data_IF_713183785775
#
_entry.id   IF_713183785775
#
_cell.length_a   1.000
_cell.length_b   1.000
_cell.length_c   1.000
_cell.angle_alpha   90.00
_cell.angle_beta   90.00
_cell.angle_gamma   90.00
#
_symmetry.space_group_name_H-M   'P 1'
#
loop_
_entity.id
_entity.type
_entity.pdbx_description
1 polymer ?
#
# COMPACT_ATOMS: atom_id res chain seq x y z
N UNK A 1 10.38 -3.06 5.58
CA UNK A 1 9.21 -2.79 6.87
C UNK A 1 8.83 -1.68 6.89
N UNK A 2 9.50 -0.32 6.39
CA UNK A 2 8.45 0.69 6.37
C UNK A 2 7.36 1.44 5.93
N UNK A 3 7.14 0.34 4.70
CA UNK A 3 6.13 0.54 3.63
C UNK A 3 5.04 -0.22 3.90
N UNK A 4 4.91 -1.27 4.58
CA UNK A 4 3.32 -2.34 4.88
C UNK A 4 2.78 -1.10 6.01
N UNK A 5 4.14 -0.75 6.43
CA UNK A 5 3.15 0.40 8.01
C UNK A 5 2.67 1.25 7.80
N UNK A 6 3.29 2.17 6.18
CA UNK A 6 2.91 3.34 5.73
C UNK A 6 1.56 2.68 5.65
N UNK A 7 1.45 2.09 4.53
CA UNK A 7 0.28 1.56 3.71
C UNK A 7 -1.02 1.43 4.78
N UNK A 8 -1.27 0.90 5.85
CA UNK A 8 -2.14 0.76 7.01
C UNK A 8 -2.18 2.52 7.15
N UNK A 9 -1.37 3.48 7.88
CA UNK A 9 -1.39 4.27 8.15
C UNK A 9 -2.81 5.29 6.96
N UNK A 10 -1.95 5.36 5.55
CA UNK A 10 -3.00 5.28 5.16
C UNK A 10 -4.20 5.05 4.65
N UNK A 11 -4.78 3.85 5.05
CA UNK A 11 -5.81 3.27 4.91
C UNK A 11 -6.74 3.81 5.93
N UNK A 12 -6.01 3.95 7.18
CA UNK A 12 -6.85 4.48 8.57
C UNK A 12 -6.88 5.87 8.16
N UNK A 13 -6.22 6.63 7.43
CA UNK A 13 -6.16 8.41 7.36
C UNK A 13 -7.43 8.59 6.16
N UNK A 14 -7.76 7.61 4.97
CA UNK A 14 -8.79 7.34 4.54
C UNK A 14 -10.23 6.99 5.18
N UNK A 15 -10.36 5.97 6.36
CA UNK A 15 -11.28 6.26 6.71
C UNK A 15 -11.64 7.59 7.78
N UNK A 16 -10.73 7.69 8.76
CA UNK A 16 -10.69 8.96 9.59
C UNK A 16 -11.11 10.33 8.74
N UNK A 17 -10.83 10.92 7.42
CA UNK A 17 -11.22 11.69 6.62
C UNK A 17 -12.67 11.50 6.38
N UNK A 18 -13.14 10.13 6.04
CA UNK A 18 -14.17 9.80 5.31
C UNK A 18 -15.44 9.96 6.60
N UNK A 19 -15.18 10.01 8.19
CA UNK A 19 -16.05 9.77 8.66
C UNK A 19 -16.08 11.67 9.43
N UNK A 20 -15.35 12.27 9.02
CA UNK A 20 -15.35 13.52 9.52
C UNK A 20 -16.15 14.57 8.49
N UNK A 21 -15.70 13.70 7.16
CA UNK A 21 -16.52 14.63 5.50
C UNK A 21 -17.84 13.94 5.57
N UNK A 22 -18.41 13.20 6.08
CA UNK A 22 -19.34 11.96 6.61
C UNK A 22 -20.21 12.96 7.80
N UNK A 23 -19.81 12.78 8.57
CA UNK A 23 -20.46 14.07 9.94
C UNK A 23 -20.55 15.17 9.25
N UNK A 24 -19.72 16.12 8.84
CA UNK A 24 -19.66 17.34 8.44
C UNK A 24 -20.77 17.81 7.29
N UNK A 25 -20.71 16.47 6.50
CA UNK A 25 -21.71 16.41 5.32
C UNK A 25 -23.02 16.31 5.92
N UNK A 26 -23.57 15.36 6.35
CA UNK A 26 -24.79 14.66 6.53
C UNK A 26 -25.56 14.95 8.10
N UNK A 27 -24.56 14.88 9.42
CA UNK A 27 -24.61 14.95 10.67
C UNK A 27 -24.74 16.63 11.00
N UNK A 28 -24.00 17.26 11.07
CA UNK A 28 -24.21 18.60 11.27
C UNK A 28 -25.34 19.22 11.01
N UNK A 29 -26.38 19.09 10.15
CA UNK A 29 -27.37 19.64 10.15
C UNK A 29 -28.46 19.15 11.06
N UNK A 30 -28.11 18.89 11.93
CA UNK A 30 -28.85 18.12 13.13
C UNK A 30 -28.92 19.27 14.59
N UNK A 31 -29.63 19.92 15.11
CA UNK A 31 -29.08 21.04 16.70
C UNK A 31 -28.48 20.69 17.42
N UNK A 32 -28.28 19.39 17.63
CA UNK A 32 -27.32 18.48 18.68
C UNK A 32 -26.02 18.46 18.30
N UNK A 33 -25.72 18.41 16.95
CA UNK A 33 -24.07 18.32 16.34
C UNK A 33 -23.18 19.52 16.90
N UNK A 34 -22.22 18.97 17.41
CA UNK A 34 -21.24 20.03 17.50
C UNK A 34 -20.92 20.98 16.09
N UNK A 35 -21.11 20.44 15.31
CA UNK A 35 -20.96 20.79 14.13
C UNK A 35 -21.94 21.60 13.06
N UNK A 36 -23.05 21.84 14.12
CA UNK A 36 -24.49 22.59 13.88
C UNK A 36 -23.83 23.70 12.85
N UNK A 37 -22.75 24.88 13.77
CA UNK A 37 -22.47 25.93 13.44
C UNK A 37 -22.02 26.12 11.81
N UNK A 38 -21.28 24.90 11.07
CA UNK A 38 -20.50 24.50 10.16
C UNK A 38 -21.58 24.69 8.76
N UNK A 39 -22.99 23.79 9.56
CA UNK A 39 -24.15 23.32 8.49
C UNK A 39 -24.99 25.14 8.34
N UNK A 40 -24.69 26.19 9.41
CA UNK A 40 -25.57 27.07 9.50
C UNK A 40 -24.76 27.51 8.29
N UNK A 41 -23.27 27.82 8.87
CA UNK A 41 -22.33 28.90 7.60
C UNK A 41 -23.11 28.47 6.34
N UNK A 42 -22.55 26.94 6.11
CA UNK A 42 -22.68 27.01 4.71
C UNK A 42 -23.81 26.28 3.70
N UNK A 43 -25.00 26.01 4.62
CA UNK A 43 -26.38 26.32 4.09
C UNK A 43 -27.22 27.11 4.24
N UNK A 44 -27.70 27.30 5.50
CA UNK A 44 -28.81 28.30 6.05
C UNK A 44 -28.72 29.83 5.94
N UNK A 45 -27.00 30.03 5.58
CA UNK A 45 -26.46 31.72 5.86
C UNK A 45 -26.20 31.64 3.92
N UNK A 46 -26.69 30.70 3.31
CA UNK A 46 -26.48 30.49 2.00
C UNK A 46 -27.93 30.06 1.51
N UNK A 47 -29.14 30.78 1.89
CA UNK A 47 -30.22 30.76 1.26
C UNK A 47 -30.75 29.17 0.72
N UNK A 48 -30.53 28.58 1.84
CA UNK A 48 -30.41 27.36 1.94
C UNK A 48 -30.06 26.63 1.17
N UNK A 49 -28.74 26.87 0.41
CA UNK A 49 -27.84 25.93 -1.16
C UNK A 49 -26.75 25.73 -0.03
N UNK A 50 -26.17 24.45 -0.38
CA UNK A 50 -24.93 24.43 0.21
C UNK A 50 -24.25 24.24 -0.74
N UNK A 51 -23.27 25.33 0.01
CA UNK A 51 -21.39 25.46 -0.50
C UNK A 51 -20.68 24.65 -1.33
N UNK A 52 -20.16 25.00 -1.94
CA UNK A 52 -19.11 24.02 -2.89
C UNK A 52 -18.28 23.19 -1.59
N UNK A 53 -18.37 23.81 -0.40
CA UNK A 53 -17.91 22.67 0.87
C UNK A 53 -18.30 21.84 1.47
N UNK A 54 -19.73 22.04 1.17
CA UNK A 54 -20.94 21.15 1.66
C UNK A 54 -21.17 20.32 0.59
N UNK A 55 -20.95 20.52 -0.35
CA UNK A 55 -21.27 19.33 -1.38
C UNK A 55 -20.18 18.47 -1.76
N UNK A 56 -18.59 19.06 -1.03
CA UNK A 56 -17.50 18.15 -1.01
C UNK A 56 -17.19 17.37 0.02
N UNK A 57 -18.12 17.73 0.99
CA UNK A 57 -18.20 16.74 2.13
C UNK A 57 -18.99 16.18 2.05
N UNK A 58 -19.93 16.25 1.08
CA UNK A 58 -21.51 15.41 0.72
C UNK A 58 -21.06 13.89 -0.18
N UNK A 59 -19.95 14.62 -1.18
CA UNK A 59 -19.94 13.88 -2.41
C UNK A 59 -18.83 12.99 -2.08
N UNK A 60 -17.49 13.73 -1.05
CA UNK A 60 -16.29 12.79 -0.60
C UNK A 60 -16.01 11.63 -0.02
N UNK A 61 -16.68 11.20 0.45
CA UNK A 61 -16.64 10.15 1.61
C UNK A 61 -16.35 8.61 1.12
N UNK A 62 -17.23 8.77 -0.02
CA UNK A 62 -17.59 6.80 -0.97
C UNK A 62 -15.83 7.07 -1.16
N UNK A 63 -15.11 8.01 -1.81
CA UNK A 63 -13.59 8.19 -2.51
C UNK A 63 -12.79 7.47 -1.54
N UNK A 64 -13.25 8.24 -0.29
CA UNK A 64 -12.44 8.08 0.49
C UNK A 64 -12.15 6.67 0.78
N UNK A 65 -13.75 6.06 1.35
CA UNK A 65 -14.14 4.71 1.46
C UNK A 65 -13.38 3.69 0.67
N UNK A 66 -13.62 4.22 -0.75
CA UNK A 66 -13.17 3.27 -2.05
C UNK A 66 -11.83 2.89 -1.91
N UNK A 67 -10.63 4.43 -1.29
CA UNK A 67 -9.52 4.13 -1.34
C UNK A 67 -9.26 2.98 -0.68
N UNK A 68 -9.87 3.35 0.89
CA UNK A 68 -9.45 2.43 2.23
C UNK A 68 -9.49 0.69 1.64
N UNK A 69 -11.07 1.04 0.74
CA UNK A 69 -10.99 -1.04 0.83
C UNK A 69 -10.06 -1.06 -0.04
N UNK A 70 -9.45 -0.36 -1.29
CA UNK A 70 -8.52 -1.05 -2.17
C UNK A 70 -6.99 -0.64 -1.46
N UNK A 71 -6.54 -0.37 -0.84
CA UNK A 71 -5.52 -0.43 0.49
C UNK A 71 -5.36 -1.83 1.01
N UNK A 72 -6.83 -1.73 2.02
CA UNK A 72 -7.20 -3.16 2.01
C UNK A 72 -6.91 -4.20 1.54
N UNK A 73 -7.70 -4.51 0.48
CA UNK A 73 -7.29 -5.42 -0.37
C UNK A 73 -6.17 -6.14 -0.61
N UNK A 74 -5.46 -4.73 -1.00
CA UNK A 74 -3.94 -4.61 -1.37
C UNK A 74 -3.13 -5.42 -0.15
N UNK A 75 -3.41 -4.75 0.94
CA UNK A 75 -2.40 -5.57 2.02
C UNK A 75 -2.91 -6.59 2.19
N UNK A 76 -4.01 -7.37 2.41
CA UNK A 76 -4.53 -8.70 2.34
C UNK A 76 -4.21 -9.77 1.68
N UNK A 77 -3.74 -9.18 0.15
CA UNK A 77 -3.34 -10.33 -0.67
C UNK A 77 -1.67 -10.38 -0.54
N UNK A 78 -0.88 -8.96 0.20
CA UNK A 78 0.42 -9.41 0.94
C UNK A 78 0.76 -9.68 1.99
N UNK A 79 -0.28 -9.81 3.00
CA UNK A 79 0.36 -10.45 4.51
C UNK A 79 0.37 -11.32 4.69
N UNK A 80 0.31 -12.46 3.47
CA UNK A 80 0.93 -13.79 3.64
C UNK A 80 2.51 -14.44 2.65
N UNK A 81 2.56 -13.35 1.95
CA UNK A 81 3.70 -13.41 1.14
C UNK A 81 5.03 -13.22 2.20
N UNK A 82 5.69 -14.58 1.79
CA UNK A 82 6.87 -14.67 2.34
C UNK A 82 8.36 -15.07 1.13
N UNK A 83 9.44 -14.45 1.66
CA UNK A 83 10.08 -15.07 0.68
C UNK A 83 11.34 -15.88 1.76
N UNK A 84 11.66 -16.97 1.54
CA UNK A 84 12.65 -17.70 1.76
C UNK A 84 13.70 -17.83 1.89
N UNK A 85 15.01 -17.44 1.97
CA UNK A 85 16.71 -17.32 1.50
C UNK A 85 16.75 -19.10 2.11
N UNK A 86 17.02 -20.24 1.89
CA UNK A 86 17.08 -21.29 1.91
C UNK A 86 18.75 -21.59 1.51
N UNK A 87 19.75 -22.72 1.56
CA UNK A 87 21.00 -23.03 1.37
C UNK A 87 21.21 -22.58 -0.04
N UNK A 88 20.76 -23.15 -0.65
CA UNK A 88 20.95 -23.28 -2.16
C UNK A 88 20.02 -22.57 -3.22
N UNK A 89 18.54 -22.35 -2.78
CA UNK A 89 17.55 -21.59 -3.20
C UNK A 89 16.76 -20.53 -2.62
N UNK A 90 16.06 -19.66 -3.45
CA UNK A 90 15.50 -18.71 -2.90
C UNK A 90 14.12 -18.74 -3.53
N UNK A 91 13.52 -19.26 -2.19
CA UNK A 91 11.59 -19.56 -2.17
C UNK A 91 10.56 -18.32 -2.23
N UNK A 92 10.26 -17.80 -3.49
CA UNK A 92 9.16 -16.66 -3.71
C UNK A 92 8.02 -16.97 -2.87
N UNK A 93 7.24 -18.49 -4.14
CA UNK A 93 6.05 -19.21 -3.68
C UNK A 93 6.29 -20.50 -3.60
N UNK A 94 5.43 -21.26 -3.83
CA UNK A 94 5.34 -23.02 -3.57
C UNK A 94 5.87 -22.63 -5.25
N UNK A 95 5.28 -22.27 -6.06
CA UNK A 95 5.35 -22.48 -7.50
C UNK A 95 6.60 -21.67 -8.33
N UNK A 96 7.40 -20.84 -7.31
CA UNK A 96 8.57 -19.78 -7.91
C UNK A 96 9.80 -20.17 -7.13
N UNK A 97 10.56 -20.97 -6.82
CA UNK A 97 12.00 -21.10 -6.74
C UNK A 97 13.34 -20.83 -7.71
N UNK A 98 14.04 -19.96 -7.18
CA UNK A 98 15.08 -19.61 -8.21
C UNK A 98 17.12 -20.09 -7.22
N UNK A 99 17.37 -21.15 -7.68
CA UNK A 99 18.20 -21.90 -7.80
C UNK A 99 19.47 -20.33 -7.21
N UNK A 100 20.37 -20.28 -6.70
CA UNK A 100 21.92 -19.58 -6.91
C UNK A 100 22.66 -19.35 -8.44
N UNK A 101 22.50 -20.90 -8.44
CA UNK A 101 23.16 -20.83 -9.59
C UNK A 101 22.46 -20.75 -10.76
N UNK A 102 21.53 -20.19 -10.89
CA UNK A 102 20.68 -19.94 -12.05
C UNK A 102 20.97 -18.48 -12.47
N UNK A 103 21.37 -17.63 -11.19
CA UNK A 103 21.23 -15.96 -11.10
C UNK A 103 22.18 -15.65 -12.04
N UNK A 104 22.16 -14.50 -12.83
CA UNK A 104 22.98 -14.07 -13.42
C UNK A 104 23.43 -12.83 -13.18
N UNK A 105 22.37 -12.08 -12.37
CA UNK A 105 22.56 -10.42 -12.26
C UNK A 105 22.09 -10.03 -11.12
N UNK A 106 22.07 -9.26 -9.91
CA UNK A 106 21.12 -8.59 -9.21
C UNK A 106 21.46 -7.29 -9.28
N UNK A 107 20.59 -6.63 -9.34
CA UNK A 107 20.42 -4.77 -9.67
C UNK A 107 20.10 -5.10 -8.44
N UNK A 108 20.87 -3.64 -7.53
CA UNK A 108 20.34 -3.06 -6.28
C UNK A 108 20.39 -1.89 -5.94
N UNK A 109 20.62 -1.12 -7.41
CA UNK A 109 20.72 0.37 -7.77
C UNK A 109 19.34 1.18 -7.22
N UNK A 110 18.56 0.32 -7.22
CA UNK A 110 17.21 1.17 -6.48
C UNK A 110 16.79 1.15 -4.71
N UNK A 111 17.62 0.21 -4.41
CA UNK A 111 17.41 -1.06 -3.01
C UNK A 111 16.86 0.53 -1.89
N UNK A 112 17.93 1.19 -1.55
CA UNK A 112 18.42 2.26 -1.08
C UNK A 112 17.16 3.30 -1.23
N UNK A 113 17.40 3.32 -1.84
CA UNK A 113 15.89 4.87 -2.10
C UNK A 113 14.62 4.14 -2.41
N UNK A 114 14.25 3.36 -3.09
CA UNK A 114 13.01 3.08 -3.76
C UNK A 114 12.61 1.46 -3.11
N UNK A 115 13.60 0.54 -1.82
CA UNK A 115 13.36 -0.36 -1.19
C UNK A 115 13.24 -1.98 -2.09
N UNK A 116 13.61 -1.92 -3.37
CA UNK A 116 13.23 -3.04 -4.17
C UNK A 116 14.87 -3.57 -5.08
N UNK A 117 14.80 -4.52 -5.37
CA UNK A 117 15.84 -4.98 -6.33
C UNK A 117 15.65 -5.66 -7.36
N UNK A 118 16.28 -6.33 -8.39
CA UNK A 118 15.75 -6.80 -9.52
C UNK A 118 16.83 -8.32 -9.26
N UNK A 119 16.34 -9.50 -9.38
CA UNK A 119 17.17 -10.90 -9.82
C UNK A 119 17.18 -11.02 -11.63
N UNK A 120 17.64 -11.15 -11.86
CA UNK A 120 17.71 -11.63 -13.91
C UNK A 120 18.36 -13.33 -13.14
N UNK A 121 17.83 -14.34 -13.81
CA UNK A 121 17.88 -15.67 -13.24
C UNK A 121 17.77 -16.28 -14.53
N UNK A 122 18.08 -17.70 -14.85
CA UNK A 122 17.61 -18.35 -16.13
C UNK A 122 16.76 -19.59 -15.39
N UNK A 123 15.37 -19.53 -16.22
CA UNK A 123 14.62 -20.64 -15.84
C UNK A 123 14.41 -22.11 -16.48
N UNK A 124 13.72 -22.56 -15.86
CA UNK A 124 13.97 -23.87 -16.20
C UNK A 124 14.26 -24.17 -18.01
N UNK A 125 13.47 -23.53 -18.35
CA UNK A 125 13.20 -23.79 -20.02
C UNK A 125 15.01 -22.77 -20.56
N UNK A 126 15.89 -22.16 -19.86
CA UNK A 126 16.68 -21.51 -20.30
C UNK A 126 16.47 -20.55 -21.05
N UNK A 127 15.01 -19.73 -20.91
CA UNK A 127 15.21 -18.31 -20.87
C UNK A 127 15.32 -17.17 -19.35
N UNK A 128 15.48 -16.11 -20.02
CA UNK A 128 16.08 -15.36 -18.93
C UNK A 128 14.91 -14.41 -18.40
N UNK A 129 15.18 -14.33 -17.33
CA UNK A 129 13.64 -13.94 -16.61
C UNK A 129 13.97 -13.24 -15.15
N UNK A 130 13.62 -11.82 -15.77
CA UNK A 130 13.93 -10.34 -14.46
C UNK A 130 12.68 -10.40 -13.53
N UNK A 131 13.09 -10.98 -12.06
CA UNK A 131 11.95 -11.06 -11.15
C UNK A 131 12.66 -9.66 -10.01
N UNK A 132 11.43 -8.85 -10.21
CA UNK A 132 11.39 -7.34 -8.58
C UNK A 132 11.32 -7.77 -7.48
N UNK A 133 12.05 -7.40 -6.39
CA UNK A 133 12.03 -8.07 -5.38
C UNK A 133 11.66 -6.72 -4.50
N UNK A 134 10.54 -6.43 -3.45
CA UNK A 134 9.89 -5.09 -3.19
C UNK A 134 9.58 -5.51 -1.51
N UNK A 135 10.05 -4.41 -0.80
CA UNK A 135 10.10 -4.49 0.38
C UNK A 135 8.06 -4.12 0.73
N UNK A 136 7.51 -3.67 -0.21
CA UNK A 136 5.94 -3.13 -0.13
C UNK A 136 5.63 -4.72 0.04
N UNK A 137 6.29 -6.05 -0.56
CA UNK A 137 5.61 -7.16 -1.05
C UNK A 137 6.37 -8.53 0.33
N UNK A 138 7.34 -7.82 0.29
CA UNK A 138 8.39 -8.99 1.68
C UNK A 138 8.46 -8.48 2.37
N UNK A 139 8.86 -8.58 3.75
CA UNK A 139 9.66 -8.66 5.28
C UNK A 139 10.99 -8.71 4.78
N UNK A 140 12.09 -8.18 5.57
CA UNK A 140 13.30 -8.63 5.41
C UNK A 140 14.00 -8.36 4.64
N UNK A 141 13.67 -8.12 3.49
CA UNK A 141 14.48 -8.00 2.67
C UNK A 141 15.82 -7.44 1.94
N UNK A 142 16.25 -6.65 3.10
CA UNK A 142 17.42 -6.45 2.81
C UNK A 142 18.47 -7.56 3.48
N UNK A 143 18.30 -8.46 4.18
CA UNK A 143 18.44 -9.92 4.60
C UNK A 143 18.99 -10.76 3.81
N UNK A 144 17.56 -10.80 3.14
CA UNK A 144 17.41 -11.25 2.13
C UNK A 144 18.43 -11.77 0.79
N UNK A 145 18.62 -9.92 0.59
CA UNK A 145 19.56 -9.17 -0.19
C UNK A 145 20.67 -9.87 -0.21
N UNK A 146 21.33 -9.64 1.17
CA UNK A 146 22.63 -10.00 1.42
C UNK A 146 23.13 -11.22 1.56
N UNK A 147 22.03 -12.13 2.06
CA UNK A 147 22.22 -13.72 1.90
C UNK A 147 22.42 -14.19 0.86
N UNK A 148 21.24 -13.87 -0.33
CA UNK A 148 21.81 -14.11 -2.11
C UNK A 148 22.78 -13.04 -2.78
N UNK A 149 23.65 -12.29 -2.42
CA UNK A 149 24.64 -11.57 -2.28
C UNK A 149 26.26 -12.96 -2.21
N UNK A 150 25.91 -12.95 -0.91
CA UNK A 150 26.75 -13.99 -0.48
C UNK A 150 26.90 -15.38 -0.76
N UNK A 151 25.69 -15.67 -0.97
CA UNK A 151 25.71 -17.31 -2.07
C UNK A 151 26.15 -17.40 -3.40
N UNK A 152 26.24 -16.38 -4.45
CA UNK A 152 26.58 -15.79 -5.73
C UNK A 152 28.16 -15.25 -5.44
N UNK A 153 28.76 -14.74 -4.83
CA UNK A 153 29.74 -13.71 -4.62
C UNK A 153 30.83 -15.45 -4.33
#
# INVERSE_FOLDING_TARGET
KFKKNNLKIYMVICIAVAIIFAYDGYLSKYKWSKRYNFYKKHVLDNDGKPTPTMNFNRKSPPFFIGAAVLLGVYLFTVKNRKIVADENELIISDKERISYDSIQKIDKTHFDKKGFFAITYKDKDGSEVDRKLSSQTYDNLAAILDHVVAQIT
#
